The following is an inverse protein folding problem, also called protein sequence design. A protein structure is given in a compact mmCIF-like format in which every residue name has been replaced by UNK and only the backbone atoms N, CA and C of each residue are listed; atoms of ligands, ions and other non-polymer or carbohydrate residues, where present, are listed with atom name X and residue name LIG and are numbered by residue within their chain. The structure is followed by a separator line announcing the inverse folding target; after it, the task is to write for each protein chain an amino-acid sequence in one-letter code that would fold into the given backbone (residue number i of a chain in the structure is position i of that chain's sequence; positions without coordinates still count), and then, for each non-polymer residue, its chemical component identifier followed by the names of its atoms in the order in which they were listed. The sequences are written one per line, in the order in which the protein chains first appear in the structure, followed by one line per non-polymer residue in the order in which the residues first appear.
data_IF_742224124992
#
_entry.id   IF_742224124992
#
_cell.length_a   1.000
_cell.length_b   1.000
_cell.length_c   1.000
_cell.angle_alpha   90.00
_cell.angle_beta   90.00
_cell.angle_gamma   90.00
#
_symmetry.space_group_name_H-M   'P 1'
#
loop_
_entity.id
_entity.type
_entity.pdbx_description
1 polymer ?
#
# COMPACT_ATOMS: atom_id res chain seq x y z
N UNK A 1 6.39 -17.56 -4.13
CA UNK A 1 7.30 -16.59 -4.36
C UNK A 1 8.35 -17.32 -3.64
N UNK A 2 8.98 -17.64 -4.26
CA UNK A 2 9.76 -18.27 -3.95
C UNK A 2 10.84 -17.45 -3.87
N UNK A 3 11.11 -17.78 -3.04
CA UNK A 3 11.99 -17.01 -2.85
C UNK A 3 13.12 -17.32 -2.21
N UNK A 4 13.26 -17.56 -2.52
CA UNK A 4 13.96 -18.31 -2.50
C UNK A 4 14.62 -18.86 -2.33
N UNK A 5 15.04 -19.43 -2.72
CA UNK A 5 15.65 -19.48 -3.13
C UNK A 5 16.82 -19.87 -3.92
N UNK A 6 16.39 -20.21 -3.85
CA UNK A 6 17.05 -20.75 -4.20
C UNK A 6 17.85 -21.18 -4.82
N UNK A 7 17.98 -21.29 -4.30
CA UNK A 7 18.66 -21.11 -4.67
C UNK A 7 20.42 -21.58 -5.11
N UNK A 8 20.12 -21.16 -5.03
CA UNK A 8 21.44 -21.27 -5.15
C UNK A 8 22.22 -20.56 -4.45
N UNK A 9 22.64 -20.61 -4.50
CA UNK A 9 23.23 -19.72 -4.36
C UNK A 9 24.13 -19.58 -3.93
N UNK A 10 25.06 -19.45 -3.82
CA UNK A 10 25.38 -19.14 -3.85
C UNK A 10 25.75 -18.00 -3.88
N UNK A 11 26.41 -17.51 -3.98
CA UNK A 11 26.97 -16.56 -3.55
C UNK A 11 26.59 -15.89 -2.86
N UNK A 12 26.76 -15.28 -2.29
CA UNK A 12 26.13 -14.30 -2.03
C UNK A 12 25.62 -13.56 -1.81
N UNK A 13 25.02 -13.77 -1.40
CA UNK A 13 24.09 -13.06 -1.76
C UNK A 13 23.45 -12.52 -1.00
N UNK A 14 23.03 -12.35 0.32
CA UNK A 14 22.28 -11.61 0.68
C UNK A 14 22.34 -10.13 -0.38
N UNK A 15 23.70 -9.66 -0.37
CA UNK A 15 23.28 -8.39 -0.89
C UNK A 15 22.86 -8.58 -2.28
N UNK A 16 23.33 -9.26 -3.49
CA UNK A 16 22.66 -9.24 -4.33
C UNK A 16 21.26 -9.38 -4.55
N UNK A 17 20.64 -10.28 -3.52
CA UNK A 17 19.28 -10.24 -3.44
C UNK A 17 18.14 -8.51 -3.17
N UNK A 18 19.29 -7.75 -2.39
CA UNK A 18 19.03 -6.93 -2.21
C UNK A 18 18.77 -5.53 -3.07
N UNK A 19 19.71 -5.95 -3.63
CA UNK A 19 20.16 -4.84 -5.47
C UNK A 19 18.99 -5.56 -6.19
N UNK A 20 18.46 -6.77 -6.13
CA UNK A 20 17.19 -7.34 -7.16
C UNK A 20 16.62 -6.97 -6.92
N UNK A 21 16.19 -6.74 -5.85
CA UNK A 21 14.25 -6.34 -4.83
C UNK A 21 14.90 -4.62 -4.88
N UNK A 22 15.54 -3.80 -5.13
CA UNK A 22 15.35 -2.37 -5.07
C UNK A 22 14.98 -1.79 -6.25
N UNK A 23 13.29 -1.94 -6.16
CA UNK A 23 12.75 -1.15 -6.94
C UNK A 23 13.21 0.07 -6.62
N UNK A 24 12.64 1.14 -7.86
CA UNK A 24 12.66 2.46 -7.73
C UNK A 24 11.63 3.11 -7.09
N UNK A 25 11.85 4.09 -6.02
CA UNK A 25 10.75 4.35 -5.04
C UNK A 25 10.28 5.44 -5.63
N UNK A 26 8.73 5.66 -6.13
CA UNK A 26 8.31 7.08 -6.50
C UNK A 26 7.84 7.75 -4.84
N UNK A 27 8.63 9.22 -5.38
CA UNK A 27 8.39 9.87 -3.81
C UNK A 27 6.96 10.54 -4.27
N UNK A 28 6.15 11.17 -2.84
CA UNK A 28 4.81 11.55 -2.39
C UNK A 28 5.31 12.62 -1.28
N UNK A 29 4.16 13.45 -1.30
CA UNK A 29 4.73 14.92 0.13
C UNK A 29 4.46 13.55 1.04
N UNK A 30 3.38 12.56 1.18
CA UNK A 30 3.13 11.80 2.29
C UNK A 30 4.76 10.42 2.72
N UNK A 31 5.32 10.46 1.61
CA UNK A 31 6.44 9.27 1.90
C UNK A 31 6.58 9.15 0.55
N UNK A 32 6.46 7.56 0.69
CA UNK A 32 6.58 6.95 -1.07
C UNK A 32 6.21 5.74 -1.34
N UNK A 33 6.17 5.22 -2.57
CA UNK A 33 5.82 4.32 -2.66
C UNK A 33 6.63 2.92 -3.93
N UNK A 34 6.57 2.07 -3.26
CA UNK A 34 7.67 1.02 -4.59
C UNK A 34 6.79 0.01 -5.07
N UNK A 35 6.63 -0.06 -6.63
CA UNK A 35 5.58 -1.31 -6.80
C UNK A 35 6.78 -2.61 -6.91
N UNK A 36 6.26 -3.62 -6.06
CA UNK A 36 6.83 -4.69 -5.91
C UNK A 36 6.88 -5.80 -6.64
N UNK A 37 5.38 -5.97 -7.23
CA UNK A 37 5.33 -6.89 -8.43
C UNK A 37 3.91 -5.99 -9.28
N UNK A 38 3.92 -6.69 -10.57
CA UNK A 38 2.49 -6.54 -11.01
C UNK A 38 2.58 -7.33 -12.62
N UNK A 39 1.83 -8.29 -11.76
CA UNK A 39 2.32 -9.36 -13.46
C UNK A 39 1.26 -9.15 -14.43
N UNK A 40 0.52 -8.17 -14.50
CA UNK A 40 -0.73 -8.03 -15.44
C UNK A 40 -1.25 -6.66 -14.81
N UNK A 41 -2.65 -6.35 -15.71
CA UNK A 41 -3.29 -5.12 -15.28
C UNK A 41 -3.97 -5.50 -14.10
N UNK A 42 -4.36 -7.07 -13.76
CA UNK A 42 -5.45 -6.80 -13.20
C UNK A 42 -4.90 -7.12 -11.73
N UNK A 43 -3.62 -6.97 -11.20
CA UNK A 43 -2.73 -7.43 -9.85
C UNK A 43 -1.34 -6.34 -9.76
N UNK A 44 -1.47 -5.99 -8.52
CA UNK A 44 -0.48 -4.98 -8.92
C UNK A 44 -0.13 -4.85 -6.63
N UNK A 45 1.46 -5.56 -7.00
CA UNK A 45 1.51 -5.33 -5.15
C UNK A 45 2.39 -3.88 -5.26
N UNK A 46 2.43 -2.93 -3.97
CA UNK A 46 3.12 -1.74 -3.80
C UNK A 46 3.14 -2.14 -2.58
N UNK A 47 4.52 -1.30 -1.84
CA UNK A 47 5.09 -1.65 -0.73
C UNK A 47 4.74 0.71 -0.56
N UNK A 48 3.48 0.43 0.42
CA UNK A 48 4.01 2.20 0.88
C UNK A 48 4.73 2.74 1.83
N UNK A 49 5.60 3.68 2.23
CA UNK A 49 5.61 4.10 3.44
C UNK A 49 5.39 5.74 3.86
N UNK A 50 4.31 5.60 4.85
CA UNK A 50 3.81 6.62 5.24
C UNK A 50 5.01 7.42 6.11
N UNK A 51 4.84 8.88 6.43
CA UNK A 51 5.95 9.32 7.17
C UNK A 51 5.25 10.27 8.37
N UNK A 52 5.48 9.88 9.28
CA UNK A 52 4.92 10.13 11.05
C UNK A 52 4.16 11.62 10.51
N UNK A 53 2.69 11.85 10.40
CA UNK A 53 1.95 12.96 10.94
C UNK A 53 1.41 13.10 9.35
N UNK A 54 1.47 11.94 8.43
CA UNK A 54 1.35 12.33 7.55
C UNK A 54 0.05 11.64 6.72
N UNK A 55 -0.48 11.73 5.53
CA UNK A 55 -1.71 11.24 4.89
C UNK A 55 -1.70 10.84 3.48
N UNK A 56 -2.56 10.36 3.16
CA UNK A 56 -2.62 10.01 1.30
C UNK A 56 -3.93 10.65 1.47
N UNK A 57 -4.34 11.28 0.21
CA UNK A 57 -5.49 11.91 -0.24
C UNK A 57 -6.63 11.06 0.36
N UNK A 58 -8.03 11.76 0.53
CA UNK A 58 -9.39 10.74 0.48
C UNK A 58 -9.67 10.56 -1.28
N UNK A 59 -9.56 9.27 -1.55
CA UNK A 59 -10.00 8.75 -2.29
C UNK A 59 -10.67 7.63 -2.79
N UNK A 60 -11.32 7.22 -4.02
CA UNK A 60 -11.88 5.68 -4.61
C UNK A 60 -11.51 5.67 -5.69
N UNK A 61 -11.65 4.65 -5.90
CA UNK A 61 -11.31 3.63 -7.47
C UNK A 61 -12.46 2.96 -7.99
N UNK A 62 -12.65 2.91 -9.33
CA UNK A 62 -13.87 2.17 -9.63
C UNK A 62 -13.61 1.35 -10.47
N UNK A 63 -11.80 0.60 -10.63
CA UNK A 63 -11.77 -0.95 -11.28
C UNK A 63 -11.14 -1.86 -10.26
N UNK A 64 -10.67 -1.43 -9.20
CA UNK A 64 -10.12 -2.50 -8.07
C UNK A 64 -10.27 -2.31 -7.13
N UNK A 65 -9.88 -3.56 -6.16
CA UNK A 65 -10.18 -3.46 -4.79
C UNK A 65 -8.98 -3.47 -3.98
N UNK A 66 -8.54 -3.51 -2.74
CA UNK A 66 -6.96 -3.38 -2.15
C UNK A 66 -7.15 -4.25 -1.13
N UNK A 67 -6.20 -5.06 -1.22
CA UNK A 67 -5.81 -5.53 0.66
C UNK A 67 -4.64 -4.48 0.82
N UNK A 68 -4.74 -4.62 2.45
CA UNK A 68 -3.66 -3.81 2.73
C UNK A 68 -3.33 -4.30 4.25
N UNK A 69 -2.25 -4.63 4.24
CA UNK A 69 -1.57 -5.45 5.00
C UNK A 69 -0.49 -4.51 6.62
N UNK A 70 -0.55 -4.46 7.31
CA UNK A 70 0.33 -3.52 8.36
C UNK A 70 1.05 -4.36 8.37
N UNK A 71 2.52 -3.48 7.70
CA UNK A 71 3.96 -4.21 8.09
C UNK A 71 4.23 -4.10 9.46
N UNK A 72 4.61 -2.11 9.60
CA UNK A 72 5.36 -1.72 10.40
C UNK A 72 4.27 -0.27 11.22
N UNK A 73 4.16 -0.43 11.97
CA UNK A 73 3.48 1.17 12.55
C UNK A 73 2.06 0.93 12.75
N UNK A 74 1.51 1.76 12.63
CA UNK A 74 -0.25 1.93 12.82
C UNK A 74 -1.25 2.76 11.94
N UNK A 75 -1.90 2.43 11.01
CA UNK A 75 -2.65 2.81 10.37
C UNK A 75 -3.83 3.43 10.70
N UNK A 76 -4.10 4.91 10.30
CA UNK A 76 -5.23 5.10 11.20
C UNK A 76 -6.20 5.27 9.16
N UNK A 77 -7.51 4.16 9.35
CA UNK A 77 -8.11 4.97 8.04
C UNK A 77 -9.81 5.32 8.45
N UNK A 78 -9.22 6.72 7.40
CA UNK A 78 -10.64 7.12 7.22
C UNK A 78 -11.75 6.67 6.01
N UNK A 79 -12.70 7.16 5.92
CA UNK A 79 -13.78 6.92 5.17
C UNK A 79 -14.65 8.41 4.93
N UNK A 80 -15.89 8.09 4.23
CA UNK A 80 -17.12 9.18 4.44
C UNK A 80 -17.77 8.19 5.00
N UNK A 81 -18.82 9.16 5.51
CA UNK A 81 -20.29 8.46 6.02
C UNK A 81 -20.93 8.90 4.95
N UNK A 82 -22.50 8.78 5.07
CA UNK A 82 -23.31 9.01 3.68
C UNK A 82 -23.79 10.54 3.82
N UNK A 83 -23.21 11.64 4.55
CA UNK A 83 -23.33 12.79 4.66
C UNK A 83 -22.15 13.73 3.76
N UNK A 84 -21.01 12.48 3.43
CA UNK A 84 -19.95 12.67 3.18
C UNK A 84 -18.78 13.46 4.04
N UNK A 85 -19.13 13.04 5.76
CA UNK A 85 -17.77 13.50 6.41
C UNK A 85 -16.91 12.27 7.13
N UNK A 86 -15.89 12.87 6.99
CA UNK A 86 -15.23 12.26 7.11
C UNK A 86 -15.18 11.41 8.54
N UNK A 87 -14.47 10.09 8.76
CA UNK A 87 -15.29 9.41 9.84
C UNK A 87 -13.80 8.39 9.93
N UNK A 88 -13.37 7.94 10.80
CA UNK A 88 -12.27 6.84 11.24
C UNK A 88 -12.90 5.45 10.60
N UNK A 89 -12.56 4.82 10.51
CA UNK A 89 -13.11 3.06 9.68
C UNK A 89 -12.38 2.65 10.84
N UNK A 90 -11.03 2.72 10.93
CA UNK A 90 -10.85 1.88 12.38
C UNK A 90 -9.48 2.09 12.44
N UNK A 91 -8.44 1.99 13.31
CA UNK A 91 -6.41 1.90 13.41
C UNK A 91 -6.44 0.40 13.43
N UNK A 92 -5.49 0.35 12.51
CA UNK A 92 -4.89 -1.30 12.15
C UNK A 92 -3.37 -1.40 12.39
N UNK A 93 -2.99 -2.24 13.60
CA UNK A 93 -1.78 -2.34 13.71
C UNK A 93 -0.98 -3.20 12.89
N UNK A 94 0.09 -3.71 13.26
CA UNK A 94 1.63 -4.60 12.85
C UNK A 94 0.45 -5.66 12.97
N UNK A 95 0.77 -6.29 11.43
CA UNK A 95 0.22 -7.76 10.84
C UNK A 95 -1.02 -7.59 10.73
N UNK A 96 -2.44 -6.59 11.08
CA UNK A 96 -3.19 -6.77 10.37
C UNK A 96 -3.53 -6.08 9.13
N UNK A 97 -4.73 -6.65 8.77
CA UNK A 97 -5.14 -7.07 7.02
C UNK A 97 -6.89 -6.16 7.00
N UNK A 98 -6.87 -5.32 6.13
CA UNK A 98 -7.68 -4.86 5.84
C UNK A 98 -8.09 -4.85 4.43
N UNK A 99 -9.85 -5.14 3.98
CA UNK A 99 -10.04 -4.96 2.51
C UNK A 99 -11.00 -3.43 2.00
N UNK A 100 -10.44 -3.17 1.03
CA UNK A 100 -10.91 -1.62 0.56
C UNK A 100 -11.62 -1.93 -0.91
N UNK A 101 -12.75 -1.91 -0.54
CA UNK A 101 -13.70 -2.33 -2.36
C UNK A 101 -13.79 -1.43 -2.51
N UNK A 102 -14.19 -1.53 -4.25
CA UNK A 102 -13.95 -0.74 -5.54
C UNK A 102 -14.98 -0.15 -4.98
N UNK A 103 -14.68 1.82 -5.21
CA UNK A 103 -16.03 2.72 -4.89
C UNK A 103 -16.20 2.78 -3.09
N UNK A 104 -15.08 2.64 -2.58
CA UNK A 104 -15.40 2.74 -1.29
C UNK A 104 -14.79 4.33 -1.13
N UNK A 105 -14.64 4.92 -0.52
CA UNK A 105 -14.01 6.26 0.25
C UNK A 105 -13.07 5.86 1.04
N UNK A 106 -11.73 6.21 1.11
CA UNK A 106 -10.54 5.62 1.92
C UNK A 106 -9.30 6.93 2.08
N UNK A 107 -8.99 6.66 3.13
CA UNK A 107 -7.53 7.65 3.37
C UNK A 107 -6.98 6.80 4.10
N UNK A 108 -5.79 6.59 4.44
CA UNK A 108 -4.74 6.27 4.44
C UNK A 108 -3.70 7.33 5.81
N UNK A 109 -3.75 7.28 6.82
CA UNK A 109 -2.60 8.60 7.68
C UNK A 109 -2.24 7.50 8.60
N UNK A 110 -1.27 7.90 8.62
CA UNK A 110 -0.24 7.90 9.46
C UNK A 110 -0.24 8.87 11.23
N UNK A 111 -0.77 8.30 12.20
CA UNK A 111 -1.07 9.66 13.17
C UNK A 111 -0.04 9.06 14.47
N UNK A 112 1.07 8.43 14.07
CA UNK A 112 1.65 7.91 14.78
C UNK A 112 3.20 8.30 14.74
N UNK A 113 4.26 8.63 15.67
CA UNK A 113 5.54 8.95 15.51
C UNK A 113 6.61 8.37 14.49
N UNK A 114 6.47 6.87 14.35
CA UNK A 114 7.47 6.30 13.58
C UNK A 114 6.28 5.90 12.33
N UNK A 115 7.41 5.60 10.99
CA UNK A 115 6.83 5.25 10.03
C UNK A 115 6.07 4.08 9.82
N UNK A 116 4.85 4.13 8.99
CA UNK A 116 4.55 2.93 8.82
C UNK A 116 4.16 2.62 7.26
N UNK A 117 4.41 1.28 7.01
CA UNK A 117 4.66 0.53 5.89
C UNK A 117 3.13 -0.37 6.26
N UNK A 118 3.14 -0.44 4.73
CA UNK A 118 1.88 -1.08 4.49
C UNK A 118 2.06 -1.81 3.22
N UNK A 119 1.92 -2.95 3.18
CA UNK A 119 2.03 -3.86 1.68
C UNK A 119 0.57 -3.78 1.26
N UNK A 120 0.09 -3.32 -0.16
CA UNK A 120 -0.61 -2.99 -0.83
C UNK A 120 -1.11 -3.82 -2.02
N UNK A 121 -2.23 -4.93 -1.76
CA UNK A 121 -2.23 -5.96 -3.09
C UNK A 121 -3.45 -4.74 -4.25
N UNK A 122 -3.60 -4.58 -5.03
CA UNK A 122 -4.35 -4.28 -6.51
C UNK A 122 -4.70 -5.24 -6.99
N UNK A 123 -6.64 -5.37 -7.08
CA UNK A 123 -6.62 -6.36 -7.76
C UNK A 123 -8.47 -6.13 -8.54
N UNK A 124 -8.13 -6.27 -9.42
CA UNK A 124 -9.86 -6.37 -10.17
C UNK A 124 -9.67 -6.11 -11.79
N UNK A 125 -10.42 -5.66 -12.54
CA UNK A 125 -10.20 -5.08 -13.57
C UNK A 125 -9.37 -4.11 -14.30
N UNK A 126 -8.68 -3.08 -13.76
CA UNK A 126 -7.73 -2.58 -13.93
C UNK A 126 -6.92 -1.83 -12.80
N UNK A 127 -6.14 -1.86 -12.71
CA UNK A 127 -4.49 -1.60 -11.34
C UNK A 127 -4.17 -0.39 -12.07
N UNK A 128 -4.53 0.80 -12.31
CA UNK A 128 -4.23 1.80 -13.04
C UNK A 128 -3.81 3.11 -11.93
N UNK A 129 -2.82 4.04 -12.22
CA UNK A 129 -2.80 4.84 -10.88
C UNK A 129 -4.09 6.18 -11.57
N UNK A 130 -4.66 6.23 -12.81
CA UNK A 130 -5.80 7.02 -13.37
C UNK A 130 -7.00 6.86 -12.96
N UNK A 131 -6.96 5.04 -12.37
CA UNK A 131 -8.39 4.61 -11.69
C UNK A 131 -8.07 5.51 -10.71
N UNK A 132 -8.90 6.68 -9.84
CA UNK A 132 -8.79 7.16 -9.17
C UNK A 132 -9.99 8.69 -8.90
N UNK A 133 -10.51 9.16 -8.18
CA UNK A 133 -10.78 10.13 -7.96
C UNK A 133 -11.03 10.41 -6.15
N UNK A 134 -10.19 11.85 -6.14
CA UNK A 134 -9.99 12.55 -5.07
C UNK A 134 -11.13 13.34 -4.78
N UNK A 135 -11.36 13.81 -3.27
CA UNK A 135 -11.94 14.48 -2.44
C UNK A 135 -11.49 15.71 -2.10
#
# INVERSE_FOLDING_TARGET
FKFGVGGNTKKNSSSWILDEFKAPKTERPWGHFTVLHQPNNHVKLKELTVQPGQSLSMQKHFKRKEVWFVAEGAASVYSLDKDDKRKLRGIYTKFNMLEIMDQEWHQLCNEQKEPLKVIEIQYGLECSEEDIKRK
#
